data_IF_263861311885
#
_entry.id   IF_263861311885
#
_cell.length_a   1.000
_cell.length_b   1.000
_cell.length_c   1.000
_cell.angle_alpha   90.00
_cell.angle_beta   90.00
_cell.angle_gamma   90.00
#
_symmetry.space_group_name_H-M   'P 1'
#
loop_
_entity.id
_entity.type
_entity.pdbx_description
1 polymer ?
#
# COMPACT_ATOMS: atom_id res chain seq x y z
N UNK A 1 9.82 -16.60 17.67
CA UNK A 1 9.60 -15.06 16.85
C UNK A 1 8.08 -15.13 16.50
N UNK A 2 7.47 -13.41 17.56
CA UNK A 2 6.05 -13.61 17.21
C UNK A 2 5.62 -13.47 15.82
N UNK A 3 4.74 -14.48 15.57
CA UNK A 3 3.69 -14.58 14.08
C UNK A 3 4.26 -13.80 13.13
N UNK A 4 4.56 -13.69 12.01
CA UNK A 4 4.46 -12.88 11.25
C UNK A 4 3.25 -13.25 10.48
N UNK A 5 1.89 -12.13 10.33
CA UNK A 5 1.10 -12.13 10.28
C UNK A 5 1.24 -11.58 8.45
N UNK A 6 1.10 -12.57 7.45
CA UNK A 6 1.41 -12.27 6.30
C UNK A 6 -0.05 -12.31 5.45
N UNK A 7 -0.67 -10.56 5.16
CA UNK A 7 -1.57 -10.23 3.85
C UNK A 7 -1.44 -10.54 2.51
N UNK A 8 -2.42 -10.86 1.81
CA UNK A 8 -2.45 -11.22 0.70
C UNK A 8 -3.50 -10.25 -0.07
N UNK A 9 -2.58 -8.89 -0.91
CA UNK A 9 -4.00 -8.45 -1.74
C UNK A 9 -3.66 -9.02 -3.37
N UNK A 10 -5.04 -9.15 -3.54
CA UNK A 10 -5.37 -9.53 -5.11
C UNK A 10 -5.09 -7.72 -5.55
N UNK A 11 -4.22 -8.05 -7.12
CA UNK A 11 -4.33 -7.31 -8.01
C UNK A 11 -5.19 -7.33 -8.69
N UNK A 12 -6.01 -6.37 -9.14
CA UNK A 12 -6.62 -5.96 -11.01
C UNK A 12 -5.06 -6.04 -11.89
N UNK A 13 -5.62 -5.37 -12.80
CA UNK A 13 -4.62 -4.82 -14.12
C UNK A 13 -3.83 -3.95 -13.79
N UNK A 14 -4.74 -2.71 -13.51
CA UNK A 14 -4.51 -1.00 -13.19
C UNK A 14 -3.34 -1.39 -11.95
N UNK A 15 -3.28 -1.74 -10.64
CA UNK A 15 -2.42 -1.96 -9.83
C UNK A 15 -0.67 -2.61 -10.19
N UNK A 16 -1.25 -4.14 -10.80
CA UNK A 16 -0.28 -4.86 -11.14
C UNK A 16 0.77 -4.04 -12.73
N UNK A 17 0.27 -3.40 -13.67
CA UNK A 17 1.08 -2.70 -14.51
C UNK A 17 1.25 -1.29 -13.64
N UNK A 18 0.77 -0.35 -12.80
CA UNK A 18 1.22 0.30 -11.95
C UNK A 18 2.37 -0.17 -11.27
N UNK A 19 2.82 -0.87 -10.21
CA UNK A 19 4.29 -1.88 -9.83
C UNK A 19 5.14 -1.94 -11.01
N UNK A 20 5.06 -2.70 -12.05
CA UNK A 20 5.59 -3.26 -13.36
C UNK A 20 6.40 -2.28 -13.70
N UNK A 21 5.43 -1.08 -14.06
CA UNK A 21 5.99 -0.10 -15.38
C UNK A 21 6.42 0.97 -14.60
N UNK A 22 5.65 1.60 -13.26
CA UNK A 22 5.92 2.97 -12.48
C UNK A 22 6.86 2.78 -11.23
N UNK A 23 6.87 0.90 -10.83
CA UNK A 23 7.50 0.99 -9.59
C UNK A 23 6.61 1.57 -8.27
N UNK A 24 4.97 1.35 -8.61
CA UNK A 24 4.44 1.92 -7.39
C UNK A 24 4.28 1.06 -5.55
N UNK A 25 4.33 1.88 -4.94
CA UNK A 25 5.24 1.50 -3.76
C UNK A 25 3.72 1.47 -2.67
N UNK A 26 2.72 1.80 -3.30
CA UNK A 26 1.54 1.99 -2.42
C UNK A 26 0.29 0.97 -2.19
N UNK A 27 0.03 0.28 -0.97
CA UNK A 27 -0.86 -0.82 -0.63
C UNK A 27 -2.04 -0.17 -0.41
N UNK A 28 -3.38 -0.78 -0.14
CA UNK A 28 -4.48 -0.26 1.00
C UNK A 28 -5.65 -0.91 0.31
N UNK A 29 -7.21 -1.19 0.65
CA UNK A 29 -7.85 -1.60 0.45
C UNK A 29 -8.24 -2.85 1.06
N UNK A 30 -9.01 -3.56 0.39
CA UNK A 30 -9.08 -4.79 0.77
C UNK A 30 -7.97 -6.18 0.67
N UNK A 31 -7.70 -6.57 1.78
CA UNK A 31 -6.42 -7.51 1.88
C UNK A 31 -6.93 -8.79 2.75
N UNK A 32 -6.61 -10.30 2.27
CA UNK A 32 -6.92 -11.40 2.95
C UNK A 32 -6.14 -11.58 3.80
N UNK A 33 -5.64 -12.69 5.01
CA UNK A 33 -5.02 -13.70 5.83
C UNK A 33 -4.71 -14.78 4.54
N UNK A 34 -3.11 -14.19 4.19
CA UNK A 34 -2.57 -15.32 3.38
C UNK A 34 -2.46 -16.33 3.42
N UNK A 35 -2.18 -17.14 4.78
CA UNK A 35 -2.10 -18.41 5.25
C UNK A 35 -3.26 -19.32 4.99
N UNK A 36 -4.29 -18.52 5.14
CA UNK A 36 -5.86 -18.99 5.10
C UNK A 36 -6.02 -18.95 3.34
N UNK A 37 -6.05 -18.07 2.43
CA UNK A 37 -5.89 -18.05 1.13
C UNK A 37 -5.23 -19.29 0.80
N UNK A 38 -3.97 -19.70 1.18
CA UNK A 38 -3.22 -20.42 0.41
C UNK A 38 -4.37 -21.88 0.07
N UNK A 39 -5.24 -22.19 -0.31
CA UNK A 39 -6.07 -23.05 -0.35
C UNK A 39 -6.80 -22.97 -1.74
N UNK A 40 -6.92 -21.58 -2.05
CA UNK A 40 -6.92 -20.51 -3.44
C UNK A 40 -6.26 -20.49 -4.24
N UNK A 41 -5.76 -21.91 -5.01
CA UNK A 41 -4.51 -21.92 -5.91
C UNK A 41 -4.62 -21.49 -7.09
N UNK A 42 -6.00 -21.52 -8.06
CA UNK A 42 -6.12 -20.92 -9.43
C UNK A 42 -6.87 -19.68 -9.73
N UNK A 43 -6.39 -19.11 -10.58
CA UNK A 43 -7.21 -17.66 -10.94
C UNK A 43 -8.50 -17.92 -10.26
N UNK A 44 -9.14 -18.61 -11.15
CA UNK A 44 -10.62 -19.00 -10.63
C UNK A 44 -11.32 -19.15 -9.38
N UNK A 45 -10.70 -19.71 -8.43
CA UNK A 45 -10.79 -20.32 -7.38
C UNK A 45 -10.97 -18.62 -6.44
N UNK A 46 -9.54 -17.79 -7.15
CA UNK A 46 -9.37 -16.94 -5.87
C UNK A 46 -10.07 -15.75 -6.24
N UNK A 47 -10.36 -15.66 -7.75
CA UNK A 47 -11.66 -14.48 -8.31
C UNK A 47 -12.99 -14.41 -7.63
N UNK A 48 -13.77 -15.87 -7.49
CA UNK A 48 -14.80 -16.18 -6.95
C UNK A 48 -14.76 -16.53 -5.66
N UNK A 49 -13.52 -16.25 -4.59
CA UNK A 49 -14.05 -15.78 -3.44
C UNK A 49 -13.61 -14.67 -2.83
N UNK A 50 -12.99 -13.28 -4.06
CA UNK A 50 -13.18 -12.39 -4.12
C UNK A 50 -14.83 -11.52 -4.49
N UNK A 51 -15.73 -12.53 -4.81
CA UNK A 51 -16.36 -12.17 -5.60
C UNK A 51 -17.04 -11.59 -7.12
N UNK A 52 -15.47 -11.63 -7.79
CA UNK A 52 -14.77 -11.06 -9.08
C UNK A 52 -15.56 -12.85 -9.93
N UNK A 53 -16.16 -12.13 -11.02
CA UNK A 53 -16.75 -12.81 -12.09
C UNK A 53 -15.19 -13.14 -13.19
N UNK A 54 -14.90 -14.71 -13.57
CA UNK A 54 -13.86 -14.73 -14.41
C UNK A 54 -12.98 -15.77 -14.40
N UNK A 55 -12.37 -16.26 -15.21
CA UNK A 55 -11.30 -17.42 -15.58
C UNK A 55 -10.23 -17.13 -16.43
N UNK A 56 -9.55 -15.69 -15.77
CA UNK A 56 -7.89 -15.44 -16.90
C UNK A 56 -6.98 -16.51 -16.48
N UNK A 57 -6.73 -16.51 -17.70
CA UNK A 57 -4.85 -17.20 -17.70
C UNK A 57 -4.10 -17.57 -16.13
N UNK A 58 -4.39 -16.19 -15.73
CA UNK A 58 -3.41 -16.05 -14.77
C UNK A 58 -4.50 -14.53 -13.72
N UNK A 59 -3.96 -14.58 -12.21
CA UNK A 59 -4.18 -13.80 -11.75
C UNK A 59 -2.95 -13.52 -10.95
N UNK A 60 -3.01 -11.57 -10.28
CA UNK A 60 -1.60 -11.41 -9.90
C UNK A 60 -1.18 -10.95 -8.03
N UNK A 61 -0.80 -11.48 -7.46
CA UNK A 61 -1.27 -10.86 -5.99
C UNK A 61 -0.08 -10.14 -4.90
N UNK A 62 -0.25 -9.42 -4.27
CA UNK A 62 1.30 -9.00 -3.39
C UNK A 62 0.97 -9.71 -2.19
N UNK A 63 1.94 -10.49 -1.65
CA UNK A 63 1.76 -11.32 -0.46
C UNK A 63 3.00 -10.43 0.84
N UNK A 64 2.62 -9.65 1.66
CA UNK A 64 3.39 -8.88 2.73
C UNK A 64 2.85 -8.75 3.57
N UNK A 65 4.08 -8.82 5.20
CA UNK A 65 3.64 -8.59 6.51
C UNK A 65 3.21 -7.30 6.97
N UNK A 66 1.88 -7.84 7.48
CA UNK A 66 1.63 -6.57 7.95
C UNK A 66 1.68 -5.52 8.57
N UNK A 67 1.88 -3.97 7.71
CA UNK A 67 2.45 -2.75 8.12
C UNK A 67 1.78 -2.64 10.03
N UNK A 68 2.98 -2.15 10.29
CA UNK A 68 2.64 -1.77 11.99
C UNK A 68 1.83 -0.47 11.67
N UNK A 69 1.70 0.56 11.18
CA UNK A 69 1.57 1.76 11.18
C UNK A 69 0.19 1.44 10.38
N UNK A 70 -0.09 0.66 9.52
CA UNK A 70 -1.37 0.56 9.04
C UNK A 70 -2.62 -0.18 9.81
N UNK A 71 -3.89 0.90 9.46
CA UNK A 71 -5.17 0.28 10.30
C UNK A 71 -5.99 -0.76 9.48
N UNK A 72 -6.04 -1.95 10.15
CA UNK A 72 -6.90 -2.91 9.35
C UNK A 72 -8.32 -2.72 10.41
N UNK A 73 -9.31 -2.73 9.58
CA UNK A 73 -10.66 -2.57 9.99
C UNK A 73 -11.76 -3.65 8.70
N UNK A 74 -12.79 -4.31 9.55
CA UNK A 74 -13.49 -4.57 9.28
C UNK A 74 -14.44 -3.67 7.67
N UNK A 75 -14.43 -5.10 6.96
CA UNK A 75 -15.46 -4.16 5.56
C UNK A 75 -16.16 -3.73 5.95
N UNK A 76 -17.00 -2.60 5.14
CA UNK A 76 -17.87 -1.62 5.45
C UNK A 76 -18.90 -2.64 5.15
N UNK A 77 -19.93 -2.93 5.86
CA UNK A 77 -21.49 -3.48 5.44
C UNK A 77 -22.41 -2.43 4.97
N UNK A 78 -22.29 -1.42 4.14
CA UNK A 78 -22.77 -0.75 3.38
C UNK A 78 -23.06 -1.22 2.34
N UNK A 79 -24.67 -0.99 1.34
CA UNK A 79 -24.89 -1.97 0.07
C UNK A 79 -23.95 -1.20 -0.63
N UNK A 80 -23.21 -2.04 -1.12
CA UNK A 80 -22.31 -1.21 -2.54
C UNK A 80 -22.48 -1.91 -4.34
N UNK A 81 -22.14 -1.90 -5.30
CA UNK A 81 -22.19 -2.30 -6.29
C UNK A 81 -20.88 -3.08 -6.39
N UNK A 82 -20.12 -3.39 -5.54
CA UNK A 82 -19.47 -4.24 -5.39
C UNK A 82 -19.50 -5.54 -4.13
N UNK A 83 -18.49 -6.53 -3.88
CA UNK A 83 -18.92 -7.17 -2.74
C UNK A 83 -17.80 -6.30 -1.69
N UNK A 84 -18.53 -6.43 -0.25
CA UNK A 84 -18.56 -5.51 0.38
C UNK A 84 -17.83 -6.91 1.60
N UNK A 85 -17.47 -8.26 1.64
CA UNK A 85 -17.66 -8.97 2.44
C UNK A 85 -17.97 -8.75 3.82
N UNK A 86 -19.30 -8.66 4.06
CA UNK A 86 -19.74 -7.96 5.21
C UNK A 86 -19.39 -8.69 6.84
N UNK A 87 -19.39 -10.08 6.51
CA UNK A 87 -18.85 -11.47 7.23
C UNK A 87 -17.84 -11.12 7.71
N UNK A 88 -16.68 -10.25 6.91
CA UNK A 88 -15.50 -10.14 7.39
C UNK A 88 -14.30 -11.64 6.89
N UNK A 89 -15.19 -12.32 6.03
CA UNK A 89 -14.57 -13.41 5.19
C UNK A 89 -14.96 -13.41 3.87
N UNK A 90 -13.84 -13.65 2.80
CA UNK A 90 -14.00 -14.13 1.73
C UNK A 90 -14.88 -14.94 1.35
N UNK A 91 -15.92 -15.03 -0.34
CA UNK A 91 -16.75 -16.13 -0.22
C UNK A 91 -16.60 -17.61 -0.92
N UNK A 92 -17.51 -18.33 -0.84
CA UNK A 92 -17.03 -19.78 -0.73
C UNK A 92 -16.88 -20.32 0.83
N UNK A 93 -15.86 -21.73 0.45
CA UNK A 93 -15.48 -22.12 1.76
C UNK A 93 -14.18 -21.33 2.24
N UNK A 94 -14.32 -20.47 2.02
CA UNK A 94 -12.69 -19.99 2.25
C UNK A 94 -12.98 -19.21 3.97
N UNK A 95 -12.54 -19.65 4.82
CA UNK A 95 -12.21 -19.15 6.15
C UNK A 95 -11.27 -18.27 5.93
N UNK A 96 -10.97 -17.39 4.89
CA UNK A 96 -9.73 -16.45 4.65
C UNK A 96 -10.58 -15.38 5.04
N UNK A 97 -10.09 -14.90 6.25
CA UNK A 97 -10.46 -13.43 6.70
C UNK A 97 -10.00 -12.37 6.18
N UNK A 98 -11.02 -11.09 5.63
CA UNK A 98 -10.78 -9.75 4.88
C UNK A 98 -10.79 -8.98 5.91
N UNK A 99 -9.59 -8.09 5.20
CA UNK A 99 -9.69 -6.01 6.30
C UNK A 99 -9.49 -5.44 5.08
N UNK A 100 -10.61 -4.12 5.62
CA UNK A 100 -10.22 -2.85 4.85
C UNK A 100 -8.83 -2.32 5.58
N UNK A 101 -7.69 -1.99 4.64
CA UNK A 101 -6.42 -1.80 5.06
C UNK A 101 -6.10 -0.44 4.65
N UNK A 102 -5.99 0.73 6.00
CA UNK A 102 -5.88 1.70 5.17
C UNK A 102 -4.44 1.98 4.50
N UNK A 103 -4.14 3.13 3.44
CA UNK A 103 -3.21 3.69 2.34
C UNK A 103 -1.65 3.37 3.06
N UNK A 104 -0.95 3.13 2.91
CA UNK A 104 0.34 3.20 3.47
C UNK A 104 1.23 2.70 2.44
N UNK A 105 2.56 2.50 2.42
CA UNK A 105 4.12 1.49 1.76
C UNK A 105 3.68 0.34 1.70
N UNK A 106 4.04 -0.59 1.08
CA UNK A 106 4.60 -1.89 0.94
C UNK A 106 5.35 -2.18 2.03
N UNK A 107 5.66 -2.79 2.92
CA UNK A 107 6.51 -3.13 3.82
C UNK A 107 7.63 -3.49 2.97
N UNK A 108 9.15 -3.90 3.44
CA UNK A 108 10.57 -4.58 3.07
C UNK A 108 10.34 -5.76 3.21
N UNK A 109 10.53 -6.79 1.80
CA UNK A 109 10.49 -7.79 1.68
C UNK A 109 8.41 -8.34 0.84
N UNK A 110 7.77 -7.67 0.77
CA UNK A 110 6.89 -7.94 0.14
C UNK A 110 6.91 -8.51 -1.22
N UNK A 111 6.37 -9.12 -1.15
CA UNK A 111 6.01 -10.28 -2.47
C UNK A 111 5.49 -9.68 -4.00
N UNK A 112 5.84 -9.83 -5.04
CA UNK A 112 4.89 -10.20 -6.19
C UNK A 112 4.61 -11.41 -6.30
N UNK A 113 3.53 -12.10 -6.68
CA UNK A 113 3.14 -13.58 -7.19
C UNK A 113 2.19 -13.44 -8.12
N UNK A 114 2.62 -14.24 -9.48
CA UNK A 114 1.28 -14.46 -10.32
C UNK A 114 0.96 -15.89 -10.02
N UNK A 115 -0.17 -16.32 -10.07
CA UNK A 115 -0.72 -17.75 -10.07
C UNK A 115 -1.50 -18.12 -11.16
N UNK A 116 -1.07 -19.33 -11.80
CA UNK A 116 -1.69 -19.55 -12.88
C UNK A 116 -2.94 -20.71 -12.97
N UNK A 117 -3.82 -20.82 -14.23
CA UNK A 117 -4.08 -21.76 -14.64
C UNK A 117 -4.26 -23.55 -14.20
N UNK A 118 -2.84 -23.75 -13.99
CA UNK A 118 -2.65 -25.22 -13.55
C UNK A 118 -1.83 -25.28 -11.67
N UNK A 119 -2.21 -24.05 -11.36
CA UNK A 119 -1.27 -23.87 -10.23
C UNK A 119 -0.45 -23.41 -9.82
N UNK A 120 0.51 -23.16 -10.69
CA UNK A 120 1.78 -22.43 -10.93
C UNK A 120 1.65 -21.05 -10.13
N UNK A 121 2.51 -21.14 -8.91
CA UNK A 121 2.80 -19.88 -8.26
C UNK A 121 4.34 -19.50 -8.65
N UNK A 122 4.49 -18.04 -9.22
CA UNK A 122 5.60 -17.62 -9.48
C UNK A 122 6.07 -16.26 -8.93
N UNK A 123 6.83 -16.07 -8.12
CA UNK A 123 7.40 -14.51 -7.84
C UNK A 123 8.02 -14.04 -9.08
N UNK A 124 7.37 -12.91 -9.40
CA UNK A 124 7.74 -11.68 -10.12
C UNK A 124 8.70 -10.73 -9.52
N UNK A 125 8.38 -10.24 -8.73
CA UNK A 125 9.01 -9.22 -7.67
C UNK A 125 9.29 -9.25 -6.34
N UNK A 126 10.03 -8.64 -5.90
CA UNK A 126 9.93 -8.42 -4.44
C UNK A 126 10.64 -6.64 -4.18
N UNK A 127 9.78 -6.53 -2.97
CA UNK A 127 10.27 -5.16 -2.82
C UNK A 127 11.32 -4.84 -1.75
N UNK A 128 12.48 -3.86 -2.31
CA UNK A 128 13.43 -4.10 -1.41
C UNK A 128 13.52 -2.60 -0.47
N UNK A 129 12.25 -2.21 0.02
CA UNK A 129 12.48 -1.12 0.56
C UNK A 129 12.81 -0.07 -0.57
N UNK A 130 12.28 1.31 0.13
CA UNK A 130 12.26 2.80 -0.23
C UNK A 130 13.16 3.27 -1.10
N UNK A 131 14.31 2.97 -0.86
CA UNK A 131 15.58 3.00 -1.13
C UNK A 131 15.86 2.17 -2.70
N UNK A 132 15.29 1.07 -2.99
CA UNK A 132 15.39 0.62 -3.82
C UNK A 132 14.22 0.50 -5.12
N UNK A 133 12.86 -0.06 -4.20
CA UNK A 133 11.56 -0.28 -5.17
C UNK A 133 11.35 -1.25 -5.08
N UNK A 134 11.13 -1.73 -6.16
CA UNK A 134 10.57 -3.29 -6.84
C UNK A 134 11.83 -3.66 -7.98
N UNK A 135 11.99 -4.58 -8.02
CA UNK A 135 13.08 -5.82 -8.76
C UNK A 135 12.46 -5.30 -9.60
N UNK A 136 13.09 -5.28 -10.89
CA UNK A 136 12.32 -5.79 -12.22
C UNK A 136 11.14 -4.90 -12.58
N UNK A 137 11.20 -3.61 -11.65
CA UNK A 137 10.24 -2.53 -11.99
C UNK A 137 10.73 -1.71 -13.30
N UNK A 138 10.16 -1.50 -14.49
CA UNK A 138 10.96 -0.50 -15.88
C UNK A 138 11.51 0.88 -14.56
N UNK A 139 10.92 1.27 -13.64
CA UNK A 139 11.01 2.69 -13.15
C UNK A 139 11.30 2.45 -11.37
N UNK A 140 11.79 3.53 -10.87
CA UNK A 140 11.91 3.70 -9.30
C UNK A 140 10.70 4.85 -9.29
N UNK A 141 10.07 4.87 -8.55
CA UNK A 141 9.27 5.83 -7.70
C UNK A 141 9.82 6.48 -6.63
N UNK A 142 9.92 7.37 -6.68
CA UNK A 142 10.55 8.63 -5.89
C UNK A 142 9.81 8.71 -4.38
N UNK A 143 9.83 8.13 -3.19
CA UNK A 143 9.10 8.30 -2.46
C UNK A 143 8.37 9.58 -2.25
N UNK A 144 7.35 9.86 -1.29
CA UNK A 144 6.30 10.69 -1.11
C UNK A 144 6.26 10.80 0.91
N UNK A 145 6.70 11.52 1.47
CA UNK A 145 6.39 11.52 2.81
C UNK A 145 5.13 11.66 3.51
N UNK A 146 4.08 11.47 2.13
CA UNK A 146 2.76 11.53 2.48
C UNK A 146 2.04 9.61 2.76
N UNK A 147 2.81 8.94 2.37
CA UNK A 147 2.10 7.47 2.47
C UNK A 147 3.56 6.59 2.74
N UNK A 148 3.65 5.83 3.85
CA UNK A 148 4.44 5.17 4.11
C UNK A 148 4.88 5.34 5.58
N UNK A 149 6.26 4.48 5.83
CA UNK A 149 6.98 4.99 7.45
C UNK A 149 8.38 5.81 7.22
N UNK A 150 7.89 6.98 7.81
CA UNK A 150 9.24 7.50 8.48
C UNK A 150 9.99 7.10 9.55
N UNK A 151 11.17 7.71 9.71
CA UNK A 151 11.67 7.99 10.93
C UNK A 151 12.65 8.86 11.47
N UNK A 152 13.06 9.08 12.37
CA UNK A 152 14.00 10.32 12.92
C UNK A 152 14.82 9.28 13.73
N UNK A 153 15.98 10.25 13.31
CA UNK A 153 17.17 9.07 14.12
C UNK A 153 18.32 10.73 13.91
N UNK A 154 19.00 10.89 15.33
CA UNK A 154 19.32 11.93 15.88
C UNK A 154 19.08 13.33 15.40
N UNK A 155 17.82 13.00 15.34
CA UNK A 155 16.89 14.63 15.14
C UNK A 155 16.68 14.45 13.22
N UNK A 156 16.93 13.76 12.31
CA UNK A 156 16.55 14.15 11.62
C UNK A 156 15.77 13.29 11.04
N UNK A 157 14.79 13.61 9.85
CA UNK A 157 14.12 12.39 9.16
C UNK A 157 14.55 12.05 7.74
N UNK A 158 14.11 10.36 8.17
CA UNK A 158 14.14 9.78 6.97
C UNK A 158 13.17 8.97 6.58
N UNK A 159 13.07 8.87 5.03
CA UNK A 159 12.20 7.60 4.65
C UNK A 159 12.57 6.07 5.19
N UNK A 160 11.77 5.47 5.73
CA UNK A 160 12.49 4.07 6.15
C UNK A 160 11.39 2.97 6.02
N UNK A 161 12.40 1.70 6.58
CA UNK A 161 11.56 0.22 6.06
C UNK A 161 12.16 0.04 7.78
N UNK A 162 11.15 -0.59 8.23
CA UNK A 162 11.74 -1.76 9.58
C UNK A 162 11.73 -3.07 9.05
N UNK A 163 12.63 -3.78 9.57
CA UNK A 163 13.09 -4.56 8.99
C UNK A 163 13.53 -5.90 10.43
N UNK A 164 12.79 -6.30 11.06
CA UNK A 164 13.00 -6.97 12.25
C UNK A 164 13.47 -5.74 12.87
N UNK A 165 14.89 -5.84 14.05
CA UNK A 165 15.42 -4.69 15.09
C UNK A 165 15.69 -3.96 14.04
N UNK A 166 15.87 -3.53 12.67
CA UNK A 166 16.79 -2.80 12.28
C UNK A 166 15.82 -1.29 11.34
N UNK A 167 16.28 -0.38 11.74
CA UNK A 167 15.32 0.39 10.38
C UNK A 167 16.49 0.73 9.20
N UNK A 168 15.96 0.67 8.09
CA UNK A 168 16.82 0.99 6.83
C UNK A 168 16.55 2.43 6.72
N UNK A 169 16.96 3.45 6.44
CA UNK A 169 16.79 4.87 6.65
C UNK A 169 17.25 4.80 5.04
N UNK A 170 16.80 6.18 4.29
CA UNK A 170 16.58 6.37 2.91
C UNK A 170 16.49 7.83 3.16
N UNK A 171 17.76 8.58 2.67
CA UNK A 171 17.86 10.20 2.00
C UNK A 171 17.56 10.04 0.50
N UNK A 172 16.93 11.60 -0.34
CA UNK A 172 16.99 11.91 -1.02
C UNK A 172 17.76 13.28 -1.01
N UNK A 173 18.55 13.06 -1.63
CA UNK A 173 19.50 14.15 -1.45
C UNK A 173 20.38 14.19 -2.42
N UNK A 174 21.22 15.22 -3.21
CA UNK A 174 22.55 15.11 -3.76
C UNK A 174 24.22 14.72 -3.23
N UNK A 175 23.78 15.45 -2.32
CA UNK A 175 24.82 14.70 -1.32
C UNK A 175 24.70 13.97 -0.01
N UNK A 176 25.29 12.50 0.36
CA UNK A 176 25.03 11.77 0.91
C UNK A 176 25.31 12.42 2.70
N UNK A 177 24.18 11.56 3.25
CA UNK A 177 24.65 12.04 5.12
C UNK A 177 25.89 10.91 5.23
N UNK A 178 26.42 11.35 6.34
CA UNK A 178 27.75 10.31 6.82
C UNK A 178 27.57 9.10 6.95
N UNK A 179 28.10 8.22 6.73
CA UNK A 179 27.70 6.71 6.98
C UNK A 179 26.51 5.97 6.06
N UNK A 180 26.28 6.75 5.58
CA UNK A 180 25.06 6.30 4.10
C UNK A 180 25.88 6.07 2.56
N UNK A 181 25.40 5.23 2.41
CA UNK A 181 26.27 4.10 1.53
C UNK A 181 24.96 4.55 -0.08
N UNK A 182 25.81 4.97 -1.07
CA UNK A 182 24.84 5.25 -2.19
C UNK A 182 24.07 4.31 -3.00
N UNK A 183 22.46 4.28 -2.89
CA UNK A 183 21.54 3.34 -4.02
C UNK A 183 21.80 3.55 -5.12
N UNK A 184 21.88 4.43 -5.62
CA UNK A 184 21.34 5.08 -6.84
C UNK A 184 21.86 7.07 -6.45
N UNK A 185 21.68 7.41 -7.83
CA UNK A 185 21.66 8.42 -7.96
C UNK A 185 20.56 9.55 -7.31
N UNK A 186 21.43 10.47 -6.17
CA UNK A 186 20.49 11.19 -5.31
C UNK A 186 19.77 10.16 -4.02
N UNK A 187 19.95 8.86 -4.02
CA UNK A 187 19.30 8.09 -3.39
C UNK A 187 20.49 7.16 -2.34
N UNK A 188 20.48 7.74 -1.27
CA UNK A 188 21.47 6.92 0.04
C UNK A 188 20.70 5.75 0.29
N UNK A 189 21.32 5.12 1.60
CA UNK A 189 20.66 4.40 2.24
C UNK A 189 21.81 3.72 4.03
N UNK A 190 20.89 3.57 4.88
CA UNK A 190 21.86 3.20 6.22
C UNK A 190 21.02 2.25 7.03
N UNK A 191 21.66 1.63 7.31
CA UNK A 191 20.95 0.43 8.40
C UNK A 191 21.33 0.60 9.82
N UNK A 192 20.06 1.31 10.95
CA UNK A 192 20.21 1.57 12.30
C UNK A 192 19.57 0.87 12.79
N UNK A 193 19.71 0.44 14.09
CA UNK A 193 18.70 0.10 15.13
C UNK A 193 17.50 -0.01 15.76
N UNK A 194 16.09 -0.32 15.63
CA UNK A 194 15.15 0.55 16.27
C UNK A 194 14.96 1.12 17.49
N UNK A 195 15.68 0.68 18.19
CA UNK A 195 15.41 0.88 19.63
C UNK A 195 16.40 2.67 19.50
N UNK A 196 16.99 3.38 18.47
CA UNK A 196 18.17 4.25 18.44
C UNK A 196 16.74 5.31 17.36
N UNK A 197 15.72 5.23 16.88
CA UNK A 197 14.89 5.77 16.34
C UNK A 197 13.34 5.36 16.83
N UNK A 198 13.18 6.87 16.65
CA UNK A 198 11.39 6.90 15.72
C UNK A 198 11.00 7.05 15.02
N UNK A 199 9.71 5.97 15.03
CA UNK A 199 9.33 5.61 13.78
C UNK A 199 7.51 5.99 13.90
N UNK A 200 7.83 6.53 12.70
CA UNK A 200 6.39 6.44 13.02
C UNK A 200 5.51 6.93 11.00
N UNK A 201 4.43 7.11 10.97
CA UNK A 201 3.99 7.55 9.67
C UNK A 201 2.71 8.71 9.94
N UNK A 202 3.09 9.85 8.74
CA UNK A 202 3.00 10.88 8.46
C UNK A 202 0.72 10.75 7.88
N UNK A 203 0.05 11.24 8.08
CA UNK A 203 -1.38 11.04 7.49
C UNK A 203 -2.00 12.37 7.55
N UNK A 204 -1.78 13.08 6.23
CA UNK A 204 -2.47 14.14 5.66
C UNK A 204 -3.90 14.07 5.04
N UNK A 205 -4.90 14.76 5.64
CA UNK A 205 -6.17 14.59 5.53
C UNK A 205 -6.47 16.11 5.06
N UNK A 206 -7.49 15.91 4.23
CA UNK A 206 -8.42 17.22 3.67
C UNK A 206 -9.66 17.15 3.12
N UNK A 207 -10.34 17.74 2.98
CA UNK A 207 -11.39 18.49 2.25
C UNK A 207 -11.52 18.92 0.67
N UNK A 208 -12.13 17.82 -0.15
CA UNK A 208 -12.14 18.56 -1.75
C UNK A 208 -13.88 18.61 -1.69
N UNK A 209 -14.21 20.14 -1.77
CA UNK A 209 -15.28 20.07 -2.18
C UNK A 209 -16.51 19.63 -1.36
N UNK A 210 -15.91 19.81 -0.18
CA UNK A 210 -16.33 19.19 1.27
C UNK A 210 -16.48 17.47 1.31
N UNK A 211 -15.53 16.40 0.61
CA UNK A 211 -15.53 15.00 0.57
C UNK A 211 -14.03 15.53 1.02
N UNK A 212 -14.51 14.33 2.26
CA UNK A 212 -12.77 14.17 2.94
C UNK A 212 -12.36 13.14 1.87
N UNK A 213 -10.82 13.52 1.85
CA UNK A 213 -9.99 12.83 0.98
C UNK A 213 -8.60 12.38 2.08
N UNK A 214 -7.53 12.07 1.88
CA UNK A 214 -6.43 11.69 2.10
C UNK A 214 -5.38 11.85 0.84
N UNK A 215 -4.41 13.31 1.51
CA UNK A 215 -3.51 13.33 0.05
C UNK A 215 -2.43 12.30 0.50
N UNK A 216 -1.92 11.66 -0.85
CA UNK A 216 -1.20 10.76 -0.88
C UNK A 216 -0.21 10.74 -1.66
N UNK A 217 -0.03 11.84 -2.39
CA UNK A 217 0.89 12.76 -3.19
C UNK A 217 0.93 14.38 -3.65
N UNK A 218 2.02 15.13 -3.53
CA UNK A 218 1.91 16.18 -3.85
C UNK A 218 2.81 16.22 -5.05
N UNK A 219 2.73 17.30 -6.10
CA UNK A 219 3.79 17.40 -6.80
C UNK A 219 3.62 18.77 -7.53
N UNK A 220 4.21 20.00 -6.96
CA UNK A 220 4.33 21.32 -7.01
C UNK A 220 2.73 21.99 -7.19
N UNK A 221 2.06 21.84 -8.26
CA UNK A 221 0.60 22.93 -7.95
C UNK A 221 -0.03 21.34 -8.03
N UNK A 222 -0.32 19.95 -7.90
CA UNK A 222 -1.05 19.08 -8.06
C UNK A 222 -1.29 18.09 -6.84
N UNK A 223 -1.97 17.68 -6.32
CA UNK A 223 -2.24 16.47 -5.47
C UNK A 223 -2.90 15.23 -5.80
N UNK A 224 -2.43 13.94 -6.02
CA UNK A 224 -2.90 12.91 -5.70
C UNK A 224 -3.60 12.78 -4.60
N UNK A 225 -5.21 12.37 -4.40
CA UNK A 225 -5.62 12.23 -3.43
C UNK A 225 -6.52 10.88 -3.52
N UNK A 226 -6.98 10.17 -1.99
CA UNK A 226 -7.60 9.57 -1.68
C UNK A 226 -9.19 9.77 -1.36
N UNK A 227 -9.78 9.11 -1.58
CA UNK A 227 -11.33 9.20 -0.87
C UNK A 227 -11.60 8.91 0.26
N UNK A 228 -11.66 8.81 1.83
CA UNK A 228 -12.06 8.20 2.65
C UNK A 228 -13.42 8.02 2.90
N UNK A 229 -14.24 8.14 1.94
CA UNK A 229 -15.34 7.28 1.55
C UNK A 229 -15.18 6.25 0.60
N UNK A 230 -16.35 5.18 0.65
CA UNK A 230 -16.10 4.43 -0.40
C UNK A 230 -17.38 4.09 -1.11
N UNK A 231 -18.47 5.47 -1.26
CA UNK A 231 -19.59 6.10 -1.74
C UNK A 231 -19.74 6.55 -3.42
N UNK A 232 -19.88 5.38 -4.20
CA UNK A 232 -19.44 5.78 -5.68
C UNK A 232 -19.74 7.47 -5.82
N UNK A 233 -21.34 7.62 -5.45
CA UNK A 233 -22.30 8.69 -5.33
C UNK A 233 -20.98 10.12 -5.18
N UNK A 234 -20.25 10.20 -3.85
CA UNK A 234 -19.39 11.10 -3.31
C UNK A 234 -18.13 11.21 -4.42
N UNK A 235 -17.89 9.81 -4.68
CA UNK A 235 -16.86 9.83 -5.89
C UNK A 235 -17.22 10.39 -7.11
N UNK A 236 -18.15 10.61 -7.97
CA UNK A 236 -18.47 11.16 -9.23
C UNK A 236 -19.09 12.84 -9.05
N UNK A 237 -19.25 13.43 -7.47
CA UNK A 237 -19.44 14.37 -6.90
C UNK A 237 -17.83 15.37 -7.33
N UNK A 238 -17.23 14.84 -7.13
CA UNK A 238 -15.25 15.50 -6.96
C UNK A 238 -14.24 14.45 -8.26
N UNK A 239 -15.00 14.05 -8.92
CA UNK A 239 -14.50 13.74 -10.03
C UNK A 239 -13.30 11.98 -10.42
N UNK A 240 -13.92 11.48 -8.95
CA UNK A 240 -12.59 10.91 -8.74
C UNK A 240 -13.14 9.64 -9.56
N UNK A 241 -11.74 8.81 -9.86
CA UNK A 241 -12.05 7.50 -10.41
C UNK A 241 -11.70 5.87 -9.50
N UNK A 242 -12.38 5.11 -9.81
CA UNK A 242 -12.39 3.55 -9.06
C UNK A 242 -11.16 3.27 -10.07
N UNK A 243 -10.47 3.18 -9.19
CA UNK A 243 -9.01 2.45 -9.06
C UNK A 243 -9.06 1.02 -8.58
N UNK A 244 -10.04 0.19 -7.70
CA UNK A 244 -10.24 -1.07 -7.45
C UNK A 244 -11.45 -0.89 -6.59
N UNK A 245 -12.20 -1.98 -6.61
CA UNK A 245 -13.50 -2.02 -5.83
C UNK A 245 -13.64 -1.11 -4.57
N UNK A 246 -14.62 -0.06 -4.46
CA UNK A 246 -14.99 0.91 -2.66
C UNK A 246 -13.46 1.55 -2.82
N UNK A 247 -12.41 1.95 -3.83
CA UNK A 247 -11.06 2.44 -3.46
C UNK A 247 -11.43 3.80 -4.69
N UNK A 248 -11.02 4.80 -4.32
CA UNK A 248 -11.24 6.53 -5.46
C UNK A 248 -10.38 7.22 -4.92
N UNK A 249 -9.68 7.53 -6.56
CA UNK A 249 -8.51 8.47 -6.22
C UNK A 249 -8.83 9.67 -7.55
N UNK A 250 -8.07 10.12 -7.20
CA UNK A 250 -8.33 11.69 -7.97
C UNK A 250 -7.05 12.94 -8.18
N UNK A 251 -6.66 13.60 -8.65
CA UNK A 251 -5.70 14.79 -9.05
C UNK A 251 -6.75 15.99 -9.53
N UNK A 252 -5.64 16.86 -8.23
CA UNK A 252 -6.50 17.73 -8.41
C UNK A 252 -5.07 19.17 -7.74
N UNK A 253 -5.58 20.08 -8.27
CA UNK A 253 -5.06 21.26 -8.09
C UNK A 253 -5.49 21.74 -6.89
N UNK A 254 -4.08 21.64 -5.78
CA UNK A 254 -3.52 21.97 -4.09
C UNK A 254 -4.45 23.22 -3.77
N UNK A 255 -4.86 24.24 -4.61
CA UNK A 255 -5.58 25.23 -3.99
C UNK A 255 -7.07 24.98 -3.70
N UNK A 256 -7.31 23.96 -4.40
CA UNK A 256 -9.03 23.04 -4.07
C UNK A 256 -9.43 22.85 -2.50
N UNK A 257 -7.86 22.47 -2.04
CA UNK A 257 -8.22 21.85 -0.62
C UNK A 257 -8.14 22.56 0.37
N UNK A 258 -9.22 22.19 1.02
CA UNK A 258 -9.52 23.17 2.30
C UNK A 258 -8.92 22.02 4.06
N UNK A 259 -9.46 22.73 5.02
CA UNK A 259 -8.70 22.04 5.93
C UNK A 259 -8.06 20.74 6.58
N UNK A 260 -7.02 21.22 5.61
CA UNK A 260 -5.80 20.43 5.49
C UNK A 260 -5.36 20.16 6.93
N UNK A 261 -5.38 18.43 7.53
CA UNK A 261 -5.09 18.33 8.58
C UNK A 261 -4.06 17.60 8.12
N UNK A 262 -2.72 17.56 9.01
CA UNK A 262 -1.54 16.55 9.58
C UNK A 262 -1.55 15.92 10.88
N UNK A 263 -1.61 14.58 10.96
CA UNK A 263 -1.12 13.09 12.08
C UNK A 263 -0.17 12.58 12.48
N UNK A 264 0.90 12.71 12.74
CA UNK A 264 1.96 11.94 13.12
C UNK A 264 1.27 10.47 13.86
N UNK A 265 1.46 9.22 13.35
CA UNK A 265 1.27 8.15 14.12
C UNK A 265 2.41 7.05 14.52
N UNK A 266 2.77 7.61 15.79
CA UNK A 266 3.93 6.77 16.29
C UNK A 266 3.71 5.46 16.62
N UNK A 267 4.74 4.20 16.22
CA UNK A 267 5.49 2.96 16.25
C UNK A 267 5.45 3.19 17.68
N UNK A 268 4.48 2.67 18.81
CA UNK A 268 4.86 2.37 19.67
C UNK A 268 5.21 0.84 20.34
N UNK A 269 6.43 1.14 20.77
CA UNK A 269 7.26 -0.45 21.02
C UNK A 269 6.50 -1.36 21.84
#
# INVERSE_FOLDING_TARGET
MPNRFILQKLLNSTLATAIVDTGDDQVGGYVADAAAAVNLRTPQQLLAAYGVEGAPQFVDVVRFEQPRLATLSQPSEAPRPWPTFPNGFLFGDSLSQVWAMSRTRYPYGSEYWRLRSDGEQKMLSRYEGVARGWLNAKQWRPPSPMVGTLARWRGTEFFADVVAETVQLTAVTADGPTGFEPVRANVWSMSVPLNETEVFERIFTAELDGVPVRIVRTSGRTAELLLLDDDPGLARTVGAGSIEPGVYEVVVDTGRLTNIRGVENQWAP
#
